data_IF_666180919551
#
_entry.id   IF_666180919551
#
_cell.length_a   1.000
_cell.length_b   1.000
_cell.length_c   1.000
_cell.angle_alpha   90.00
_cell.angle_beta   90.00
_cell.angle_gamma   90.00
#
_symmetry.space_group_name_H-M   'P 1'
#
loop_
_entity.id
_entity.type
_entity.pdbx_description
1 polymer ?
#
# COMPACT_ATOMS: atom_id res chain seq x y z
N UNK A 1 3.48 12.08 -31.74
CA UNK A 1 2.73 13.40 -31.14
C UNK A 1 2.36 13.19 -30.18
N UNK A 2 2.38 14.40 -29.25
CA UNK A 2 1.82 14.64 -27.86
C UNK A 2 2.74 14.52 -26.57
N UNK A 3 4.10 15.47 -26.45
CA UNK A 3 4.39 15.75 -24.89
C UNK A 3 4.14 16.63 -25.07
N UNK A 4 3.00 17.50 -25.42
CA UNK A 4 2.27 18.69 -25.06
C UNK A 4 0.83 18.24 -24.06
N UNK A 5 0.42 16.94 -24.01
CA UNK A 5 -0.62 16.90 -23.21
C UNK A 5 -0.19 16.35 -21.70
N UNK A 6 1.05 16.27 -21.58
CA UNK A 6 1.41 15.66 -20.38
C UNK A 6 1.37 16.72 -19.51
N UNK A 7 1.52 18.05 -19.95
CA UNK A 7 2.27 19.54 -19.04
C UNK A 7 0.10 20.09 -18.54
N UNK A 8 -0.63 19.41 -19.37
CA UNK A 8 -1.88 19.71 -19.14
C UNK A 8 -2.52 19.04 -18.03
N UNK A 9 -2.52 18.21 -17.95
CA UNK A 9 -3.09 17.19 -16.20
C UNK A 9 -2.41 17.25 -14.94
N UNK A 10 -3.25 17.10 -14.17
CA UNK A 10 -2.95 16.90 -12.23
C UNK A 10 -3.35 15.97 -11.78
N UNK A 11 -2.19 15.19 -11.29
CA UNK A 11 -1.94 13.50 -10.64
C UNK A 11 -2.55 14.21 -9.52
N UNK A 12 -3.78 13.59 -8.60
CA UNK A 12 -4.00 13.62 -7.41
C UNK A 12 -5.07 12.32 -6.60
N UNK A 13 -4.19 11.59 -5.39
CA UNK A 13 -4.50 10.75 -4.70
C UNK A 13 -5.63 11.54 -3.45
N UNK A 14 -6.78 10.55 -3.91
CA UNK A 14 -8.24 11.41 -3.19
C UNK A 14 -8.47 10.20 -2.22
N UNK A 15 -7.93 8.76 -2.39
CA UNK A 15 -7.80 7.66 -1.86
C UNK A 15 -6.47 7.08 -1.08
N UNK A 16 -6.46 6.54 -0.09
CA UNK A 16 -5.33 5.66 0.28
C UNK A 16 -5.67 4.84 0.97
N UNK A 17 -4.82 3.75 0.01
CA UNK A 17 -5.46 2.61 0.46
C UNK A 17 -4.22 1.21 0.83
N UNK A 18 -3.73 1.38 2.62
CA UNK A 18 -3.61 0.67 2.56
C UNK A 18 -2.91 -0.62 2.54
N UNK A 19 -1.42 -1.16 2.13
CA UNK A 19 -0.97 -2.18 1.82
C UNK A 19 -0.64 -3.35 2.95
N UNK A 20 -1.37 -4.29 3.22
CA UNK A 20 -0.92 -5.46 4.42
C UNK A 20 -0.26 -6.48 3.75
N UNK A 21 0.33 -6.86 4.79
CA UNK A 21 1.42 -8.62 4.57
C UNK A 21 0.31 -9.39 5.13
N UNK A 22 -0.85 -9.70 4.82
CA UNK A 22 -1.70 -10.42 5.40
C UNK A 22 -0.99 -12.42 5.40
N UNK A 23 -1.61 -13.36 6.42
CA UNK A 23 -1.12 -14.58 6.61
C UNK A 23 -1.92 -15.23 7.44
N UNK A 24 -1.94 -16.75 6.95
CA UNK A 24 -2.68 -17.76 7.99
C UNK A 24 -1.90 -18.90 8.53
N UNK A 25 -1.70 -18.22 9.68
CA UNK A 25 -0.94 -19.23 10.84
C UNK A 25 -1.78 -19.46 12.35
N UNK A 26 -3.01 -19.91 12.30
CA UNK A 26 -4.11 -19.91 13.05
C UNK A 26 -3.74 -18.29 14.36
N UNK A 27 -4.23 -18.92 15.45
CA UNK A 27 -3.85 -17.77 15.99
C UNK A 27 -2.79 -17.38 16.42
N UNK A 28 -1.31 -17.36 15.95
CA UNK A 28 -0.06 -16.93 15.77
C UNK A 28 -0.01 -15.25 15.69
N UNK A 29 0.45 -14.20 16.24
CA UNK A 29 0.84 -13.34 15.74
C UNK A 29 2.03 -13.58 15.78
N UNK A 30 2.25 -12.21 14.52
CA UNK A 30 3.28 -12.07 13.87
C UNK A 30 4.09 -10.89 13.51
N UNK A 31 5.12 -10.59 13.86
CA UNK A 31 6.43 -9.21 13.67
C UNK A 31 6.99 -9.96 12.59
N UNK A 32 7.35 -8.76 11.22
CA UNK A 32 8.48 -9.07 10.48
C UNK A 32 9.16 -7.63 10.19
N UNK A 33 10.64 -7.63 10.28
CA UNK A 33 11.57 -6.61 10.21
C UNK A 33 11.48 -6.52 8.07
N UNK A 34 11.52 -5.42 7.66
CA UNK A 34 11.70 -5.13 6.25
C UNK A 34 12.57 -6.58 5.64
N UNK A 35 13.91 -6.57 6.16
CA UNK A 35 14.68 -7.34 5.65
C UNK A 35 14.33 -8.83 5.64
N UNK A 36 13.24 -9.49 6.82
CA UNK A 36 12.71 -10.64 7.11
C UNK A 36 11.76 -11.02 5.99
N UNK A 37 11.03 -9.95 5.57
CA UNK A 37 9.83 -10.04 4.80
C UNK A 37 10.46 -9.80 3.52
N UNK A 38 11.48 -9.21 2.86
CA UNK A 38 12.50 -9.24 1.71
C UNK A 38 12.73 -10.84 1.62
N UNK A 39 13.31 -11.81 2.11
CA UNK A 39 14.09 -12.43 2.11
C UNK A 39 12.62 -13.54 1.51
N UNK A 40 11.78 -13.76 2.95
CA UNK A 40 10.06 -14.11 2.33
C UNK A 40 9.80 -14.02 1.20
N UNK A 41 9.86 -13.03 0.57
CA UNK A 41 9.06 -13.01 -1.32
C UNK A 41 10.26 -13.69 -1.90
N UNK A 42 11.84 -13.54 -1.63
CA UNK A 42 12.96 -13.84 -2.33
C UNK A 42 12.68 -15.62 -2.36
N UNK A 43 11.87 -16.14 -1.40
CA UNK A 43 12.35 -17.57 -0.95
C UNK A 43 13.65 -17.69 -0.57
N UNK A 44 14.45 -17.20 0.28
CA UNK A 44 15.38 -17.47 0.76
C UNK A 44 15.01 -18.12 2.34
N UNK A 45 13.64 -17.62 3.01
CA UNK A 45 13.53 -18.22 4.32
C UNK A 45 12.54 -18.74 3.47
N UNK A 46 11.60 -20.09 4.04
CA UNK A 46 10.94 -20.75 3.59
C UNK A 46 10.45 -21.58 4.91
N UNK A 47 10.24 -21.38 6.20
CA UNK A 47 9.40 -22.27 7.55
C UNK A 47 9.36 -20.88 8.32
N UNK A 48 8.22 -20.90 8.57
CA UNK A 48 7.70 -19.97 9.93
C UNK A 48 8.80 -19.92 10.83
N UNK A 49 9.62 -21.31 11.31
CA UNK A 49 10.23 -20.95 13.00
C UNK A 49 11.92 -21.03 12.09
N UNK A 50 11.60 -20.28 11.00
CA UNK A 50 13.06 -19.76 10.72
C UNK A 50 13.43 -18.52 11.49
N UNK A 51 15.27 -18.70 12.00
CA UNK A 51 15.92 -17.82 12.76
C UNK A 51 15.65 -16.30 12.85
N UNK A 52 15.12 -16.21 11.72
CA UNK A 52 15.12 -14.65 11.26
C UNK A 52 13.81 -13.86 11.66
N UNK A 53 12.71 -15.05 11.14
CA UNK A 53 11.61 -14.83 12.13
C UNK A 53 11.31 -14.78 13.42
N UNK A 54 12.31 -16.00 13.76
CA UNK A 54 12.10 -15.80 15.72
C UNK A 54 12.66 -15.18 15.70
N UNK A 55 13.77 -14.11 15.59
CA UNK A 55 14.48 -13.38 16.13
C UNK A 55 13.82 -11.51 15.82
N UNK A 56 12.33 -11.55 15.33
CA UNK A 56 11.58 -10.37 15.18
C UNK A 56 10.25 -11.02 15.93
N UNK A 57 10.05 -12.24 16.68
CA UNK A 57 9.61 -12.50 17.74
C UNK A 57 9.55 -13.42 18.76
N UNK A 58 10.78 -12.57 19.31
CA UNK A 58 11.08 -13.23 20.83
C UNK A 58 9.81 -13.72 21.72
N UNK A 59 10.09 -14.63 21.71
CA UNK A 59 9.22 -15.47 22.92
C UNK A 59 7.74 -15.84 22.14
N UNK A 60 7.76 -16.10 21.17
CA UNK A 60 6.67 -16.62 20.49
C UNK A 60 7.15 -18.03 20.18
N UNK A 61 5.71 -19.10 20.08
CA UNK A 61 6.29 -20.11 19.79
C UNK A 61 5.84 -20.28 18.15
N UNK A 62 6.68 -20.41 17.43
CA UNK A 62 6.65 -20.77 15.92
C UNK A 62 6.51 -22.31 15.26
N UNK A 63 5.72 -22.14 14.70
CA UNK A 63 5.75 -23.74 14.14
C UNK A 63 6.34 -23.90 12.89
N UNK A 64 6.68 -25.18 13.05
CA UNK A 64 7.60 -25.73 11.64
C UNK A 64 6.47 -25.70 10.92
N UNK A 65 6.51 -25.33 10.28
CA UNK A 65 5.28 -24.57 9.01
C UNK A 65 6.28 -24.36 7.50
N UNK A 66 5.81 -24.86 6.39
CA UNK A 66 6.10 -24.22 5.31
C UNK A 66 5.53 -22.76 4.91
N UNK A 67 6.13 -21.93 4.41
CA UNK A 67 5.74 -20.39 4.17
C UNK A 67 5.24 -20.86 2.56
N UNK A 68 3.73 -20.27 2.20
CA UNK A 68 3.59 -20.37 0.94
C UNK A 68 3.22 -19.22 0.62
N UNK A 69 4.26 -18.81 -0.26
CA UNK A 69 4.22 -16.78 -0.84
C UNK A 69 2.62 -16.73 -1.46
N UNK A 70 1.91 -16.22 -2.12
CA UNK A 70 0.67 -15.73 -2.53
C UNK A 70 0.60 -15.04 -3.51
N UNK A 71 0.79 -14.30 -4.74
CA UNK A 71 1.64 -13.21 -5.57
C UNK A 71 0.09 -12.79 -6.42
N UNK A 72 -0.26 -11.85 -6.91
CA UNK A 72 -0.59 -11.03 -8.02
C UNK A 72 -0.42 -12.17 -9.05
N UNK A 73 -1.12 -12.95 -10.21
CA UNK A 73 -0.41 -13.32 -11.18
C UNK A 73 -0.99 -12.62 -12.30
N UNK A 74 -1.55 -11.46 -12.15
CA UNK A 74 -2.02 -10.92 -13.06
C UNK A 74 -0.71 -8.95 -12.97
N UNK A 75 -1.17 -8.15 -13.99
CA UNK A 75 -0.74 -7.06 -13.91
C UNK A 75 -1.48 -6.20 -13.10
N UNK A 76 -0.30 -5.79 -11.76
CA UNK A 76 -1.09 -5.18 -10.59
C UNK A 76 -0.10 -4.05 -10.17
N UNK A 77 -1.18 -2.70 -9.94
CA UNK A 77 -0.39 -1.80 -8.68
C UNK A 77 -0.33 -1.94 -7.79
N UNK A 78 -0.48 -2.82 -7.15
CA UNK A 78 -0.51 -3.05 -5.86
C UNK A 78 1.19 -3.88 -6.22
N UNK A 79 1.37 -4.67 -6.89
CA UNK A 79 2.80 -5.23 -7.00
C UNK A 79 3.66 -4.34 -7.07
N UNK A 80 3.21 -3.52 -8.26
CA UNK A 80 4.29 -2.31 -8.70
C UNK A 80 4.63 -1.73 -7.35
N UNK A 81 3.93 -1.31 -7.04
CA UNK A 81 3.62 -0.76 -5.40
C UNK A 81 4.62 -1.51 -4.30
N UNK A 82 4.67 -2.92 -4.38
CA UNK A 82 5.06 -3.49 -3.24
C UNK A 82 6.78 -4.04 -3.33
N UNK A 83 6.83 -3.79 -4.73
CA UNK A 83 8.38 -4.54 -5.04
C UNK A 83 9.29 -2.99 -5.24
N UNK A 84 8.36 -1.91 -5.36
CA UNK A 84 9.31 -0.44 -5.16
C UNK A 84 9.49 -0.48 -3.47
N UNK A 85 8.28 -0.55 -2.55
CA UNK A 85 8.66 -0.68 -1.30
C UNK A 85 9.76 -1.66 -0.86
N UNK A 86 9.76 -2.82 -1.49
CA UNK A 86 10.47 -3.64 -0.97
C UNK A 86 12.37 -3.34 -0.98
N UNK A 87 12.21 -2.84 -2.51
CA UNK A 87 13.58 -2.16 -3.03
C UNK A 87 13.76 -0.99 -2.18
N UNK A 88 13.25 -0.03 -1.53
CA UNK A 88 13.80 1.50 -1.09
C UNK A 88 14.10 0.76 0.40
N UNK A 89 13.17 0.05 0.94
CA UNK A 89 13.62 -0.76 2.22
C UNK A 89 14.56 -1.86 2.47
N UNK A 90 15.00 -2.40 1.60
CA UNK A 90 15.94 -3.63 1.92
C UNK A 90 17.11 -3.38 0.98
N UNK A 91 17.00 -2.29 0.35
CA UNK A 91 18.19 -1.73 -0.94
C UNK A 91 18.54 -3.32 -2.15
N UNK A 92 18.13 -4.67 -1.47
CA UNK A 92 17.80 -5.63 -2.22
C UNK A 92 17.15 -6.67 -2.46
N UNK A 93 16.31 -5.80 -3.39
CA UNK A 93 15.54 -6.30 -4.56
C UNK A 93 15.26 -5.95 -5.46
N UNK A 94 15.34 -6.80 -7.04
CA UNK A 94 16.08 -6.67 -8.51
C UNK A 94 14.79 -6.38 -9.29
N UNK A 95 13.64 -6.65 -8.77
CA UNK A 95 12.44 -6.79 -9.58
C UNK A 95 11.53 -5.51 -9.48
N UNK A 96 11.06 -5.12 -10.54
CA UNK A 96 10.06 -4.04 -10.82
C UNK A 96 9.05 -4.28 -11.53
N UNK A 97 7.84 -3.33 -11.78
CA UNK A 97 6.68 -3.33 -12.31
C UNK A 97 5.68 -3.90 -11.65
N UNK A 98 4.52 -4.04 -12.76
CA UNK A 98 3.09 -4.63 -12.47
C UNK A 98 3.14 -6.12 -12.24
N UNK A 99 4.18 -6.81 -13.05
CA UNK A 99 4.38 -8.39 -12.84
C UNK A 99 5.43 -8.24 -11.23
N UNK A 100 4.92 -9.50 -10.89
CA UNK A 100 5.73 -10.07 -9.64
C UNK A 100 6.28 -10.93 -10.18
N UNK A 101 7.54 -11.16 -9.38
CA UNK A 101 8.53 -12.55 -9.88
C UNK A 101 7.76 -13.65 -9.75
N UNK A 102 7.25 -14.94 -10.39
CA UNK A 102 6.97 -16.20 -10.78
C UNK A 102 7.79 -17.26 -9.90
N UNK A 103 8.82 -16.73 -9.45
CA UNK A 103 10.08 -17.77 -8.70
C UNK A 103 9.52 -18.24 -8.05
N UNK A 104 8.82 -18.39 -7.10
CA UNK A 104 8.85 -18.30 -5.65
C UNK A 104 7.23 -18.17 -5.21
N UNK A 105 6.56 -19.37 -4.66
CA UNK A 105 5.35 -19.47 -4.77
C UNK A 105 3.98 -19.40 -5.48
N UNK A 106 2.57 -19.32 -5.21
CA UNK A 106 1.91 -19.04 -6.25
C UNK A 106 0.87 -18.46 -6.68
N UNK A 107 0.58 -17.99 -7.97
CA UNK A 107 0.00 -16.97 -8.27
C UNK A 107 -1.34 -16.99 -8.13
N UNK A 108 -2.09 -15.60 -8.07
CA UNK A 108 -3.43 -15.98 -7.80
C UNK A 108 -3.74 -14.86 -8.32
N UNK A 109 -5.19 -14.89 -9.40
CA UNK A 109 -5.58 -13.52 -10.18
C UNK A 109 -6.75 -12.51 -9.24
N UNK A 110 -6.21 -10.98 -9.47
CA UNK A 110 -7.07 -9.78 -8.61
C UNK A 110 -6.79 -10.09 -6.77
N UNK A 111 -7.00 -8.60 -5.84
CA UNK A 111 -6.78 -8.97 -4.72
C UNK A 111 -7.56 -9.23 -4.07
N UNK A 112 -9.06 -9.57 -4.47
CA UNK A 112 -9.86 -11.01 -3.99
C UNK A 112 -8.75 -11.92 -3.99
N UNK A 113 -8.64 -12.64 -5.19
CA UNK A 113 -8.43 -13.85 -5.10
C UNK A 113 -6.96 -14.32 -4.93
N UNK A 114 -5.90 -13.05 -4.23
CA UNK A 114 -4.49 -13.52 -3.39
C UNK A 114 -5.47 -13.54 -2.27
N UNK A 115 -6.16 -13.03 -1.43
CA UNK A 115 -6.98 -12.75 -0.13
C UNK A 115 -7.48 -14.27 0.33
N UNK A 116 -8.48 -14.66 -0.84
CA UNK A 116 -9.06 -16.24 -0.82
C UNK A 116 -8.08 -17.09 -0.58
N UNK A 117 -7.22 -17.11 -1.48
CA UNK A 117 -6.00 -18.84 -1.19
C UNK A 117 -5.26 -18.30 -0.10
N UNK A 118 -4.52 -17.27 0.49
CA UNK A 118 -4.32 -16.93 2.03
C UNK A 118 -5.54 -17.73 2.87
N UNK A 119 -6.70 -17.32 3.07
CA UNK A 119 -7.50 -17.65 3.92
C UNK A 119 -7.45 -19.04 4.05
N UNK A 120 -7.41 -19.69 2.70
CA UNK A 120 -7.83 -21.51 2.13
C UNK A 120 -6.04 -22.44 2.47
N UNK A 121 -5.24 -21.28 2.42
CA UNK A 121 -3.55 -22.12 2.77
C UNK A 121 -3.02 -21.78 4.02
N UNK A 122 -2.73 -23.11 4.95
CA UNK A 122 -2.23 -22.89 6.26
C UNK A 122 -1.13 -22.40 6.00
N UNK A 123 -0.23 -21.37 6.54
CA UNK A 123 0.90 -21.08 6.76
C UNK A 123 1.17 -20.32 5.24
N UNK A 124 0.54 -19.40 4.38
CA UNK A 124 0.12 -18.78 3.35
C UNK A 124 0.62 -17.09 4.02
N UNK A 125 1.27 -16.30 2.73
CA UNK A 125 1.41 -14.89 3.21
C UNK A 125 1.41 -14.69 1.85
N UNK A 126 0.91 -12.88 1.78
CA UNK A 126 0.41 -12.49 0.74
C UNK A 126 0.92 -10.70 0.96
N UNK A 127 0.67 -9.91 -0.20
CA UNK A 127 0.91 -8.54 0.20
C UNK A 127 -0.54 -8.38 -0.69
N UNK A 128 -1.22 -7.43 0.29
CA UNK A 128 -2.92 -7.05 -0.66
C UNK A 128 -3.53 -6.01 0.28
N UNK A 129 -4.25 -5.28 -0.52
CA UNK A 129 -4.91 -4.18 0.49
C UNK A 129 -5.66 -4.40 1.23
N UNK A 130 -5.27 -3.39 2.67
CA UNK A 130 -6.14 -4.09 3.89
C UNK A 130 -7.47 -4.41 4.07
N UNK A 131 -8.11 -3.65 2.79
CA UNK A 131 -10.04 -4.49 3.01
C UNK A 131 -10.25 -5.70 2.24
N UNK A 132 -8.89 -6.25 1.89
CA UNK A 132 -9.58 -7.90 1.46
C UNK A 132 -9.27 -8.60 2.46
N UNK A 133 -7.88 -8.02 3.26
CA UNK A 133 -7.23 -8.82 4.51
C UNK A 133 -8.62 -9.05 5.54
N UNK A 134 -9.52 -7.49 5.81
CA UNK A 134 -9.90 -7.63 7.13
C UNK A 134 -11.68 -8.23 7.16
N UNK A 135 -11.89 -8.39 4.90
CA UNK A 135 -12.83 -9.64 5.01
C UNK A 135 -12.47 -10.52 5.14
N UNK A 136 -11.21 -11.31 5.39
CA UNK A 136 -10.76 -12.35 5.48
C UNK A 136 -10.59 -12.76 7.10
N UNK A 137 -10.57 -12.02 8.36
CA UNK A 137 -10.29 -12.34 9.22
C UNK A 137 -11.47 -13.23 10.13
N UNK A 138 -12.33 -13.31 9.13
CA UNK A 138 -13.51 -14.32 10.03
C UNK A 138 -12.58 -15.67 9.60
N UNK A 139 -12.26 -15.94 8.20
CA UNK A 139 -11.60 -17.12 7.70
C UNK A 139 -10.34 -17.28 8.29
N UNK A 140 -10.25 -16.81 9.00
CA UNK A 140 -8.40 -16.79 10.37
C UNK A 140 -7.32 -16.28 9.41
N UNK A 141 -7.57 -15.43 8.18
CA UNK A 141 -6.75 -14.32 8.04
C UNK A 141 -6.54 -13.44 9.04
N UNK A 142 -4.61 -12.73 9.09
CA UNK A 142 -4.24 -11.45 10.01
C UNK A 142 -3.13 -10.70 9.38
N UNK A 143 -3.11 -9.69 10.08
CA UNK A 143 -2.26 -9.01 9.24
C UNK A 143 -0.85 -8.83 10.11
N UNK A 144 0.32 -8.84 9.40
CA UNK A 144 1.38 -8.83 9.97
C UNK A 144 1.99 -7.46 10.80
N UNK A 145 2.10 -7.18 11.81
CA UNK A 145 3.54 -6.08 12.50
C UNK A 145 4.21 -5.80 11.47
N UNK A 146 4.72 -4.74 10.74
CA UNK A 146 5.98 -4.65 10.29
C UNK A 146 6.99 -3.58 10.79
N UNK A 147 7.81 -3.97 11.15
CA UNK A 147 9.36 -2.96 11.98
C UNK A 147 10.17 -2.62 10.37
N UNK A 148 9.74 -1.00 10.43
CA UNK A 148 10.69 -0.72 9.50
C UNK A 148 11.58 0.18 9.99
N UNK A 149 12.27 -0.18 11.04
CA UNK A 149 13.67 -0.17 11.92
C UNK A 149 13.77 0.83 13.35
N UNK A 150 12.28 1.35 13.89
CA UNK A 150 11.61 1.45 15.00
C UNK A 150 11.21 0.41 16.08
N UNK A 151 10.75 -0.72 15.75
CA UNK A 151 9.83 -1.62 15.97
C UNK A 151 8.95 -1.57 15.68
N UNK A 152 8.09 -3.29 15.84
CA UNK A 152 6.79 -3.07 15.06
C UNK A 152 5.25 -2.83 15.02
N UNK A 153 5.34 -2.16 13.55
CA UNK A 153 4.25 -0.98 13.59
C UNK A 153 2.70 -2.08 12.98
N UNK A 154 2.15 -2.15 13.62
CA UNK A 154 0.28 -2.28 13.21
C UNK A 154 -0.52 -1.60 12.18
N UNK A 155 -0.66 -2.17 11.23
CA UNK A 155 -1.33 -1.52 10.45
C UNK A 155 -2.71 -0.67 10.84
N UNK A 156 -2.94 0.30 11.04
CA UNK A 156 -4.27 1.59 11.50
C UNK A 156 -4.24 2.66 10.74
N UNK A 157 -5.06 3.39 10.93
CA UNK A 157 -5.26 5.05 10.43
C UNK A 157 -4.25 5.42 11.12
N UNK A 158 -4.21 5.34 12.28
CA UNK A 158 -3.36 6.48 13.18
C UNK A 158 -2.10 6.11 12.33
N UNK A 159 -1.41 5.16 12.45
CA UNK A 159 0.02 4.68 11.74
C UNK A 159 0.20 5.25 10.11
N UNK A 160 -0.47 4.89 9.41
CA UNK A 160 -0.57 5.19 8.07
C UNK A 160 -0.64 7.14 7.92
N UNK A 161 -1.56 7.27 9.10
CA UNK A 161 -1.96 9.39 8.83
C UNK A 161 -0.31 9.79 9.59
N UNK A 162 0.15 9.10 10.14
CA UNK A 162 1.71 9.43 10.89
C UNK A 162 2.97 9.25 9.36
N UNK A 163 2.50 8.16 8.66
CA UNK A 163 3.33 8.16 7.70
C UNK A 163 2.83 9.55 6.03
N UNK A 164 1.68 9.33 6.31
CA UNK A 164 1.30 10.95 5.98
C UNK A 164 1.79 11.88 6.15
N UNK A 165 1.92 12.26 6.96
CA UNK A 165 2.19 13.86 8.10
C UNK A 165 3.52 14.60 7.12
N UNK A 166 4.70 13.64 6.88
CA UNK A 166 5.48 14.38 6.04
C UNK A 166 5.61 13.51 4.78
N UNK A 167 4.93 13.69 4.22
CA UNK A 167 4.94 13.32 2.56
C UNK A 167 5.21 14.10 1.80
N UNK A 168 6.03 13.80 0.39
CA UNK A 168 6.79 14.48 -0.39
C UNK A 168 6.00 14.63 -1.39
N UNK A 169 6.71 14.75 -2.33
CA UNK A 169 5.97 14.95 -3.47
C UNK A 169 6.92 15.35 -4.33
N UNK A 170 7.33 15.07 -5.19
CA UNK A 170 7.87 15.12 -6.68
C UNK A 170 7.60 16.94 -7.08
N UNK A 171 9.12 17.37 -7.74
CA UNK A 171 9.42 18.51 -8.46
C UNK A 171 7.89 18.26 -9.60
N UNK A 172 7.53 19.11 -9.99
CA UNK A 172 6.49 18.96 -11.28
C UNK A 172 6.30 21.04 -11.63
N UNK A 173 5.90 20.73 -13.06
CA UNK A 173 5.67 22.01 -13.52
C UNK A 173 4.78 22.64 -12.91
N UNK A 174 3.43 22.07 -11.60
CA UNK A 174 2.71 22.68 -10.65
C UNK A 174 2.70 22.32 -9.62
N UNK A 175 2.41 23.08 -8.69
CA UNK A 175 2.06 22.70 -7.52
C UNK A 175 0.87 21.90 -7.32
N UNK A 176 -0.19 21.72 -8.22
CA UNK A 176 -1.27 20.46 -8.29
C UNK A 176 -1.39 19.47 -8.74
N UNK A 177 -0.01 19.21 -9.11
CA UNK A 177 0.60 18.57 -9.57
C UNK A 177 1.00 17.70 -8.77
N UNK A 178 0.59 16.85 -7.67
CA UNK A 178 0.64 15.88 -6.65
C UNK A 178 0.86 14.71 -7.05
N UNK A 179 2.20 14.31 -7.45
CA UNK A 179 2.88 13.17 -7.62
C UNK A 179 3.50 12.75 -6.24
N UNK A 180 3.58 11.75 -5.40
CA UNK A 180 4.38 11.38 -4.59
C UNK A 180 5.35 10.62 -4.65
N UNK A 181 6.35 10.95 -3.81
CA UNK A 181 7.75 10.96 -3.91
C UNK A 181 7.45 9.41 -2.92
N UNK A 182 7.26 8.16 -3.77
CA UNK A 182 7.35 6.67 -3.47
C UNK A 182 8.66 6.79 -2.51
N UNK A 183 9.98 6.83 -3.29
CA UNK A 183 11.09 6.48 -2.95
C UNK A 183 11.34 7.16 -1.01
N UNK A 184 11.12 8.61 -0.95
CA UNK A 184 11.29 9.19 0.17
C UNK A 184 10.07 8.93 1.54
N UNK A 185 8.60 8.43 0.73
CA UNK A 185 7.95 7.66 1.90
C UNK A 185 8.27 6.31 2.15
N UNK A 186 8.88 5.58 1.29
CA UNK A 186 9.39 4.23 1.69
C UNK A 186 10.74 4.08 2.35
N UNK A 187 11.46 5.26 2.21
CA UNK A 187 12.72 5.23 3.30
C UNK A 187 12.41 6.17 4.41
N UNK A 188 11.27 6.64 4.51
CA UNK A 188 11.03 7.45 5.75
C UNK A 188 11.35 7.00 7.50
N UNK A 189 12.08 7.58 8.24
CA UNK A 189 12.90 7.40 9.20
C UNK A 189 11.88 8.02 10.32
N UNK A 190 10.52 7.95 9.86
CA UNK A 190 9.06 8.36 10.74
C UNK A 190 8.66 7.08 11.82
N UNK A 191 9.00 7.41 13.26
CA UNK A 191 9.11 6.72 14.27
C UNK A 191 7.10 5.90 14.30
N UNK A 192 6.69 4.63 14.35
CA UNK A 192 5.00 4.77 14.74
C UNK A 192 4.78 4.55 13.33
N UNK A 193 5.26 4.91 12.09
CA UNK A 193 4.62 5.21 10.81
C UNK A 193 4.44 3.61 9.82
N UNK A 194 3.72 4.00 9.36
CA UNK A 194 3.23 2.32 8.11
C UNK A 194 2.97 3.00 6.94
N UNK A 195 4.66 3.12 6.32
CA UNK A 195 4.87 3.78 5.12
C UNK A 195 3.93 2.84 3.51
N UNK A 196 3.70 1.84 4.18
CA UNK A 196 3.53 0.46 2.76
C UNK A 196 1.85 1.07 2.63
N UNK A 197 1.96 2.00 1.72
CA UNK A 197 0.59 2.27 1.17
C UNK A 197 0.48 2.50 -0.40
N UNK A 198 -0.47 1.68 -0.92
CA UNK A 198 -1.16 2.46 -2.14
C UNK A 198 -1.62 3.96 -2.92
N UNK A 199 -0.91 4.42 -3.13
CA UNK A 199 -1.25 6.23 -3.55
C UNK A 199 -2.28 5.50 -4.83
N UNK A 200 -3.24 5.41 -5.18
CA UNK A 200 -4.49 5.84 -6.22
C UNK A 200 -4.59 7.32 -7.06
N UNK A 201 -4.22 7.28 -8.01
CA UNK A 201 -3.56 8.34 -8.57
C UNK A 201 -5.25 8.63 -9.65
N UNK A 202 -6.08 10.32 -9.68
CA UNK A 202 -7.02 10.58 -10.37
C UNK A 202 -6.21 11.86 -11.03
N UNK A 203 -6.85 11.37 -12.37
CA UNK A 203 -5.81 12.00 -12.93
C UNK A 203 -7.33 13.23 -13.59
N UNK A 204 -6.45 14.41 -14.19
CA UNK A 204 -7.58 14.84 -14.59
C UNK A 204 -6.79 16.34 -15.58
N UNK A 205 -7.58 16.77 -16.75
CA UNK A 205 -6.93 18.03 -17.07
C UNK A 205 -7.13 19.44 -16.31
N UNK A 206 -5.67 20.00 -16.51
CA UNK A 206 -6.10 21.20 -15.47
C UNK A 206 -7.01 22.12 -16.03
N UNK A 207 -7.26 22.02 -17.41
CA UNK A 207 -7.92 23.22 -18.12
C UNK A 207 -8.36 22.71 -19.74
N UNK A 208 -9.06 23.46 -20.17
CA UNK A 208 -9.82 22.97 -21.51
C UNK A 208 -11.01 22.57 -21.30
N UNK A 209 -11.75 22.14 -20.19
CA UNK A 209 -13.28 21.47 -20.08
C UNK A 209 -13.91 22.89 -20.72
N UNK A 210 -15.44 22.58 -21.12
CA UNK A 210 -16.18 23.52 -21.08
C UNK A 210 -17.03 23.85 -19.60
N UNK A 211 -17.11 24.66 -19.91
CA UNK A 211 -18.27 25.13 -18.12
C UNK A 211 -18.91 24.10 -17.64
N UNK A 212 -19.67 23.16 -18.63
CA UNK A 212 -20.79 22.29 -17.98
C UNK A 212 -19.57 21.29 -17.32
N UNK A 213 -18.83 20.47 -17.86
CA UNK A 213 -17.62 19.87 -17.56
C UNK A 213 -17.19 20.39 -16.48
N UNK A 214 -16.79 21.47 -16.73
CA UNK A 214 -15.55 21.55 -15.54
C UNK A 214 -16.09 21.72 -13.97
N UNK A 215 -17.78 22.12 -13.71
CA UNK A 215 -18.73 22.39 -12.96
C UNK A 215 -18.63 20.42 -12.35
N UNK A 216 -18.91 19.79 -13.32
CA UNK A 216 -19.01 18.49 -13.02
C UNK A 216 -18.19 18.00 -12.13
N UNK A 217 -16.58 17.86 -12.88
CA UNK A 217 -15.53 17.32 -12.41
C UNK A 217 -14.99 18.58 -11.17
N UNK A 218 -15.18 19.30 -11.03
CA UNK A 218 -15.21 20.36 -9.49
C UNK A 218 -16.30 19.34 -8.60
N UNK A 219 -17.51 19.59 -8.47
CA UNK A 219 -18.50 18.86 -8.32
C UNK A 219 -18.36 17.34 -7.30
N UNK A 220 -17.63 16.68 -8.33
CA UNK A 220 -17.29 15.50 -8.27
C UNK A 220 -16.13 14.92 -6.99
N UNK A 221 -15.53 15.95 -7.58
CA UNK A 221 -13.60 16.18 -6.59
C UNK A 221 -13.98 16.67 -4.74
N UNK A 222 -15.06 17.73 -5.06
CA UNK A 222 -15.58 18.18 -3.65
C UNK A 222 -16.23 17.18 -2.67
N UNK A 223 -17.33 16.52 -3.72
CA UNK A 223 -17.93 15.49 -3.02
C UNK A 223 -17.27 14.39 -2.27
N UNK A 224 -15.71 13.96 -3.40
CA UNK A 224 -15.04 12.83 -2.86
C UNK A 224 -14.54 13.18 -1.27
N UNK A 225 -13.82 14.67 -1.51
CA UNK A 225 -13.26 15.35 -0.44
C UNK A 225 -13.73 15.31 0.67
N UNK A 226 -14.63 15.70 0.28
CA UNK A 226 -16.15 15.83 1.69
C UNK A 226 -16.52 14.74 2.15
N UNK A 227 -16.02 13.60 2.03
CA UNK A 227 -16.89 12.39 2.54
C UNK A 227 -15.59 11.80 2.72
N UNK A 228 -14.21 12.13 3.23
CA UNK A 228 -13.26 11.83 4.45
C UNK A 228 -14.04 10.99 5.48
N UNK A 229 -14.55 10.17 5.31
CA UNK A 229 -14.93 9.74 6.84
C UNK A 229 -14.85 8.00 7.46
N UNK A 230 -15.83 7.77 8.20
CA UNK A 230 -15.49 6.33 8.57
C UNK A 230 -16.37 5.59 8.14
N UNK A 231 -17.13 5.78 6.95
CA UNK A 231 -17.71 4.87 5.75
C UNK A 231 -16.40 4.55 4.85
N UNK A 232 -15.64 5.27 4.49
CA UNK A 232 -14.32 4.83 3.82
C UNK A 232 -13.15 4.42 4.22
N UNK A 233 -13.11 4.32 5.75
CA UNK A 233 -12.50 3.02 6.08
C UNK A 233 -13.02 1.93 6.78
N UNK A 234 -13.93 1.61 6.57
CA UNK A 234 -14.59 0.44 6.97
C UNK A 234 -14.60 -0.12 5.67
N UNK A 235 -14.45 0.72 4.41
CA UNK A 235 -13.88 0.04 3.08
C UNK A 235 -12.59 -0.41 3.06
N UNK A 236 -11.98 -0.17 3.90
CA UNK A 236 -10.65 -0.41 4.45
C UNK A 236 -9.32 0.39 3.61
N UNK A 237 -9.86 1.97 3.48
CA UNK A 237 -9.14 3.21 2.76
C UNK A 237 -8.95 3.55 3.70
N UNK A 238 -8.04 4.74 4.10
CA UNK A 238 -7.50 5.51 5.39
C UNK A 238 -7.88 6.97 4.65
N UNK A 239 -9.08 7.94 5.25
CA UNK A 239 -9.79 9.05 5.19
C UNK A 239 -8.24 9.90 5.22
N UNK A 240 -8.36 10.45 3.69
CA UNK A 240 -7.15 11.76 3.88
C UNK A 240 -7.62 13.23 4.30
N UNK A 241 -6.78 13.80 5.80
CA UNK A 241 -7.22 14.63 6.62
C UNK A 241 -6.23 15.93 6.69
N UNK A 242 -5.87 16.71 7.23
CA UNK A 242 -5.31 17.89 7.69
C UNK A 242 -4.60 18.38 6.55
N UNK A 243 -3.30 19.17 6.65
CA UNK A 243 -2.74 19.28 4.99
C UNK A 243 -2.69 19.06 4.41
N UNK A 244 -2.77 17.89 4.18
CA UNK A 244 -3.03 16.65 2.46
C UNK A 244 -4.09 17.20 2.18
N UNK A 245 -5.11 17.07 2.77
CA UNK A 245 -6.60 17.24 2.05
C UNK A 245 -6.76 18.64 2.00
N UNK A 246 -6.10 19.67 2.92
CA UNK A 246 -6.39 20.80 2.20
C UNK A 246 -5.36 21.12 0.92
N UNK A 247 -4.60 20.91 0.53
CA UNK A 247 -3.66 20.75 -0.42
C UNK A 247 -4.78 20.27 -1.54
N UNK A 248 -5.07 18.59 -1.38
CA UNK A 248 -5.86 18.23 -2.38
C UNK A 248 -7.51 19.32 -2.49
N UNK A 249 -8.15 19.73 -1.98
CA UNK A 249 -9.07 20.98 -1.82
C UNK A 249 -7.98 22.26 -2.90
N UNK A 250 -7.60 22.76 -2.62
CA UNK A 250 -6.90 23.55 -3.01
C UNK A 250 -6.65 23.47 -4.82
N UNK A 251 -6.32 22.00 -4.97
CA UNK A 251 -5.95 21.76 -6.39
C UNK A 251 -7.11 21.30 -6.85
N UNK A 252 -8.18 21.13 -6.50
CA UNK A 252 -9.95 21.37 -7.09
C UNK A 252 -10.21 22.39 -7.69
N UNK A 253 -9.95 23.28 -6.58
CA UNK A 253 -10.60 24.71 -6.90
C UNK A 253 -9.30 25.35 -8.04
N UNK A 254 -8.51 25.53 -8.21
CA UNK A 254 -7.70 25.64 -9.57
C UNK A 254 -7.83 24.67 -10.55
N UNK A 255 -8.85 24.13 -10.90
CA UNK A 255 -9.08 23.44 -12.24
C UNK A 255 -9.69 24.39 -13.09
N UNK A 256 -9.68 24.68 -14.39
CA UNK A 256 -10.50 25.74 -15.37
C UNK A 256 -10.82 25.55 -16.32
#
# INVERSE_FOLDING_TARGET
>A
SSSSAASDVYKRQTTIGPVAIAYNLGDTEINLSTETLGKIFKGEIKKWNDEAIAADNEGTDLPDKDITVIFRSDESGTSANFQKFLKAATGDWDSEGKQFPDTVGEGANGSSGVADQVANIDGAITYVESGFADQKEGDGVKKAKIDFGHGPVELSTESVNKALENLEFKETDSEHNMVVDSEALFSSDNEGAYPLILTTYNIVCSKGYDEETSKLVKSFFTTVLDHQDDQLAEQGFIPVEGAHLDKLKAAVDALQ
#
